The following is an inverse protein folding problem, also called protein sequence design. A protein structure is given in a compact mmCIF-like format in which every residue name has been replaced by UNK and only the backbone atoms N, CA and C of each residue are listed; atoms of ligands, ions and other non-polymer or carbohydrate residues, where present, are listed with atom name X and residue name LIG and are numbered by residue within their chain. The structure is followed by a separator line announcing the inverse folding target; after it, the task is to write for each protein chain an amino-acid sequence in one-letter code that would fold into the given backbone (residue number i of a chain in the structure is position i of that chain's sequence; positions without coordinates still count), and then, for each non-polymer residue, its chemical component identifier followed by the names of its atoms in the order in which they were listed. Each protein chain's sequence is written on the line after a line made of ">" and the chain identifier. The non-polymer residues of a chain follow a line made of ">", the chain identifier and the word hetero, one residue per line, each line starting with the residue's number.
data_IF_706512173194
#
_entry.id   IF_706512173194
#
_cell.length_a   1.000
_cell.length_b   1.000
_cell.length_c   1.000
_cell.angle_alpha   90.00
_cell.angle_beta   90.00
_cell.angle_gamma   90.00
#
_symmetry.space_group_name_H-M   'P 1'
#
loop_
_entity.id
_entity.type
_entity.pdbx_description
1 polymer ?
#
# COMPACT_ATOMS: atom_id res chain seq x y z
N UNK A 1 23.31 24.78 -24.46
CA UNK A 1 22.47 23.96 -24.96
C UNK A 1 23.04 22.46 -24.17
N UNK A 2 24.03 22.56 -22.79
CA UNK A 2 24.09 21.60 -21.79
C UNK A 2 22.70 21.74 -20.50
N UNK A 3 22.87 23.26 -20.27
CA UNK A 3 22.02 23.43 -18.78
C UNK A 3 20.24 23.73 -19.30
N UNK A 4 20.30 23.42 -20.64
CA UNK A 4 18.90 23.25 -21.20
C UNK A 4 18.22 21.65 -21.07
N UNK A 5 18.67 20.75 -20.95
CA UNK A 5 18.80 19.42 -20.72
C UNK A 5 19.01 19.30 -19.17
N UNK A 6 19.96 19.72 -18.48
CA UNK A 6 19.79 19.85 -16.82
C UNK A 6 18.29 20.17 -16.34
N UNK A 7 18.24 21.35 -16.67
CA UNK A 7 16.91 22.18 -16.53
C UNK A 7 15.49 20.79 -16.89
N UNK A 8 15.59 20.23 -18.13
CA UNK A 8 14.31 19.29 -18.65
C UNK A 8 14.10 18.31 -17.30
N UNK A 9 15.50 17.66 -17.37
CA UNK A 9 15.42 16.51 -16.46
C UNK A 9 14.80 16.86 -15.25
N UNK A 10 15.23 18.31 -14.41
CA UNK A 10 14.90 18.54 -13.06
C UNK A 10 13.43 18.64 -12.78
N UNK A 11 12.85 19.61 -13.98
CA UNK A 11 11.33 19.77 -14.26
C UNK A 11 10.51 18.14 -14.53
N UNK A 12 10.97 17.54 -14.92
CA UNK A 12 10.19 16.08 -15.00
C UNK A 12 10.33 15.84 -13.62
N UNK A 13 11.52 15.44 -13.17
CA UNK A 13 11.80 14.46 -11.73
C UNK A 13 10.39 15.41 -10.94
N UNK A 14 10.56 16.72 -10.78
CA UNK A 14 9.97 17.19 -10.16
C UNK A 14 8.10 16.96 -10.56
N UNK A 15 7.84 16.89 -11.42
CA UNK A 15 6.69 16.59 -12.15
C UNK A 15 5.94 14.92 -11.45
N UNK A 16 7.01 14.23 -11.62
CA UNK A 16 6.59 12.73 -11.51
C UNK A 16 6.63 12.86 -9.92
N UNK A 17 7.73 13.03 -9.19
CA UNK A 17 7.54 13.31 -8.06
C UNK A 17 6.19 13.43 -7.28
N UNK A 18 5.31 14.53 -7.83
CA UNK A 18 4.41 15.32 -7.30
C UNK A 18 2.86 14.51 -7.80
N UNK A 19 3.22 13.61 -9.40
CA UNK A 19 1.98 13.04 -9.38
C UNK A 19 1.85 11.91 -8.71
N UNK A 20 3.55 10.88 -8.61
CA UNK A 20 3.50 9.88 -7.62
C UNK A 20 2.93 9.80 -5.96
N UNK A 21 2.70 11.44 -5.25
CA UNK A 21 2.53 11.79 -4.28
C UNK A 21 1.05 11.56 -3.92
N UNK A 22 0.31 12.78 -4.78
CA UNK A 22 -0.80 12.81 -5.44
C UNK A 22 -1.44 11.30 -5.73
N UNK A 23 -1.23 10.52 -5.69
CA UNK A 23 -1.47 8.93 -6.28
C UNK A 23 -1.51 7.81 -4.89
N UNK A 24 -0.10 8.32 -4.35
CA UNK A 24 -0.01 7.87 -3.13
C UNK A 24 -0.64 8.19 -1.65
N UNK A 25 -0.59 9.34 -1.52
CA UNK A 25 -1.61 9.63 -0.39
C UNK A 25 -2.42 9.24 -0.37
N UNK A 26 -3.93 9.22 -1.00
CA UNK A 26 -4.95 8.73 -0.91
C UNK A 26 -5.38 6.99 -1.15
N UNK A 27 -4.01 6.26 -2.07
CA UNK A 27 -3.45 4.75 -1.77
C UNK A 27 -3.27 4.45 -0.45
N UNK A 28 -2.24 5.16 0.27
CA UNK A 28 -1.94 4.73 2.01
C UNK A 28 -3.40 5.31 2.70
N UNK A 29 -4.05 5.93 2.56
CA UNK A 29 -5.10 6.38 3.37
C UNK A 29 -6.39 5.19 3.42
N UNK A 30 -6.17 5.17 2.01
CA UNK A 30 -7.23 3.93 2.03
C UNK A 30 -7.15 2.43 2.25
N UNK A 31 -5.81 2.36 1.88
CA UNK A 31 -5.13 0.73 2.74
C UNK A 31 -5.12 0.73 3.98
N UNK A 32 -4.78 2.21 4.82
CA UNK A 32 -5.30 2.00 6.31
C UNK A 32 -6.42 1.94 6.79
N UNK A 33 -7.25 2.32 6.13
CA UNK A 33 -8.47 1.99 6.68
C UNK A 33 -9.51 0.88 6.12
N UNK A 34 -8.59 0.41 5.36
CA UNK A 34 -9.38 -1.24 4.51
C UNK A 34 -8.71 -2.14 5.34
N UNK A 35 -7.12 -1.63 6.09
CA UNK A 35 -6.68 -2.81 6.78
C UNK A 35 -7.67 -3.01 8.47
N UNK A 36 -7.71 -1.72 8.93
CA UNK A 36 -8.44 -1.48 9.92
C UNK A 36 -10.11 -1.77 9.70
N UNK A 37 -10.43 -2.05 8.76
CA UNK A 37 -12.15 -2.62 8.93
C UNK A 37 -11.57 -4.19 8.60
N UNK A 38 -10.30 -5.12 7.53
CA UNK A 38 -10.05 -5.76 7.57
C UNK A 38 -10.00 -6.92 8.80
N UNK A 39 -9.35 -6.40 9.66
CA UNK A 39 -9.25 -6.35 11.15
C UNK A 39 -10.28 -6.83 11.89
N UNK A 40 -11.12 -5.36 11.88
CA UNK A 40 -12.50 -5.54 12.55
C UNK A 40 -13.61 -6.75 11.93
N UNK A 41 -13.52 -6.97 10.81
CA UNK A 41 -13.69 -8.50 10.02
C UNK A 41 -13.64 -9.32 10.76
N UNK A 42 -12.25 -9.68 10.62
CA UNK A 42 -11.34 -10.80 11.66
C UNK A 42 -12.15 -11.55 12.54
N UNK A 43 -11.78 -10.30 13.67
CA UNK A 43 -12.70 -10.36 14.85
C UNK A 43 -13.89 -10.56 15.06
N UNK A 44 -15.28 -10.57 13.72
CA UNK A 44 -16.20 -10.73 13.96
C UNK A 44 -16.77 -12.08 13.78
N UNK A 45 -17.49 -12.70 14.72
CA UNK A 45 -18.35 -14.36 13.84
C UNK A 45 -18.76 -14.31 12.60
N UNK A 46 -17.83 -13.83 11.34
CA UNK A 46 -18.33 -13.91 10.08
C UNK A 46 -18.22 -15.53 9.72
N UNK A 47 -17.32 -16.87 10.43
CA UNK A 47 -17.71 -18.04 10.25
C UNK A 47 -18.47 -18.67 10.64
N UNK A 48 -19.66 -17.93 11.62
CA UNK A 48 -20.96 -18.33 12.10
C UNK A 48 -21.90 -18.12 11.02
N UNK A 49 -21.92 -16.88 10.75
CA UNK A 49 -22.69 -16.94 9.59
C UNK A 49 -22.43 -17.65 8.33
N UNK A 50 -23.16 -18.36 7.91
CA UNK A 50 -23.49 -18.67 6.61
C UNK A 50 -23.66 -17.99 5.35
N UNK A 51 -22.78 -16.88 4.97
CA UNK A 51 -22.99 -16.12 4.20
C UNK A 51 -22.02 -16.61 2.98
N UNK A 52 -22.15 -17.31 2.76
CA UNK A 52 -20.88 -17.96 1.29
C UNK A 52 -20.42 -16.64 0.40
N UNK A 53 -21.27 -15.97 -0.19
CA UNK A 53 -20.98 -14.70 -0.77
C UNK A 53 -19.79 -13.78 -0.11
N UNK A 54 -20.03 -13.90 1.22
CA UNK A 54 -19.20 -12.71 1.60
C UNK A 54 -17.56 -13.32 2.06
N UNK A 55 -17.91 -15.03 2.03
CA UNK A 55 -16.61 -15.62 2.48
C UNK A 55 -15.26 -15.47 1.60
N UNK A 56 -15.74 -15.98 0.39
CA UNK A 56 -14.62 -15.68 -0.41
C UNK A 56 -14.15 -14.04 -1.06
N UNK A 57 -14.72 -12.80 -0.87
CA UNK A 57 -13.49 -11.74 -0.76
C UNK A 57 -13.15 -11.11 0.71
N UNK A 58 -13.75 -11.92 1.74
CA UNK A 58 -13.18 -11.25 3.06
C UNK A 58 -11.67 -12.12 3.43
N UNK A 59 -11.90 -13.78 2.25
CA UNK A 59 -10.56 -14.69 2.69
C UNK A 59 -9.24 -14.05 1.55
N UNK A 60 -9.95 -13.40 0.66
CA UNK A 60 -9.28 -12.85 -0.56
C UNK A 60 -8.42 -11.33 0.22
N UNK A 61 -9.63 -10.32 0.86
CA UNK A 61 -9.10 -9.03 1.56
C UNK A 61 -8.04 -9.62 2.91
N UNK A 62 -8.33 -11.01 3.88
CA UNK A 62 -7.43 -10.99 4.73
C UNK A 62 -6.00 -11.62 3.98
N UNK A 63 -6.20 -12.27 3.22
CA UNK A 63 -4.60 -12.78 2.64
C UNK A 63 -4.18 -11.49 1.66
N UNK A 64 -4.67 -10.81 1.41
CA UNK A 64 -3.91 -9.59 0.95
C UNK A 64 -3.73 -8.59 1.80
N UNK A 65 -4.15 -8.46 2.84
CA UNK A 65 -3.47 -7.57 4.40
C UNK A 65 -2.25 -8.14 4.89
N UNK A 66 -2.73 -9.97 4.83
CA UNK A 66 -1.39 -10.56 5.36
C UNK A 66 0.15 -10.13 4.40
N UNK A 67 -0.16 -9.91 3.33
CA UNK A 67 0.86 -9.49 2.28
C UNK A 67 0.70 -7.94 2.76
N UNK A 68 1.86 -7.25 3.41
CA UNK A 68 2.36 -6.16 3.60
C UNK A 68 2.20 -5.21 2.56
N UNK A 69 1.59 -4.30 3.05
CA UNK A 69 0.99 -3.35 1.55
C UNK A 69 1.81 -2.34 1.69
N UNK A 70 2.94 -2.43 1.66
CA UNK A 70 4.39 -1.49 1.73
C UNK A 70 4.51 -1.12 0.58
N UNK A 71 3.60 0.15 0.30
CA UNK A 71 3.48 1.53 -1.03
C UNK A 71 4.99 1.72 -0.73
N UNK A 72 5.69 1.11 -1.44
CA UNK A 72 7.59 1.13 -2.06
C UNK A 72 7.37 1.97 -2.99
N UNK A 73 7.56 3.37 -2.36
CA UNK A 73 7.86 4.63 -3.24
C UNK A 73 9.36 4.26 -3.82
N UNK A 74 9.62 3.32 -4.60
CA UNK A 74 10.82 3.47 -4.89
C UNK A 74 11.51 2.05 -4.50
N UNK A 75 11.66 1.33 -5.43
CA UNK A 75 12.45 0.02 -5.08
C UNK A 75 14.20 0.18 -3.81
N UNK A 76 13.81 0.54 -2.89
CA UNK A 76 15.55 0.76 -2.10
C UNK A 76 15.80 -0.13 -0.79
N UNK A 77 15.15 0.26 0.00
CA UNK A 77 15.53 -0.85 1.25
C UNK A 77 13.36 -1.44 2.18
N UNK A 78 13.62 -2.35 2.49
CA UNK A 78 12.68 -3.28 3.68
C UNK A 78 13.48 -3.18 4.56
N UNK A 79 13.56 -2.14 5.38
CA UNK A 79 14.49 -2.59 6.84
C UNK A 79 13.13 -3.16 7.44
N UNK A 80 13.27 -4.71 7.39
CA UNK A 80 12.43 -5.41 8.30
C UNK A 80 12.71 -5.44 9.71
N UNK A 81 12.20 -4.29 10.72
CA UNK A 81 13.05 -4.48 12.07
C UNK A 81 12.91 -5.86 12.63
N UNK A 82 12.91 -6.75 12.37
CA UNK A 82 13.16 -8.55 12.68
C UNK A 82 13.57 -9.04 11.97
N UNK A 83 14.67 -8.43 11.22
CA UNK A 83 16.11 -8.88 10.65
C UNK A 83 17.21 -8.40 11.32
N UNK A 84 16.82 -7.41 12.27
CA UNK A 84 18.15 -6.19 13.07
C UNK A 84 18.23 -6.86 14.19
N UNK A 85 17.34 -7.91 14.56
CA UNK A 85 17.35 -8.57 15.57
C UNK A 85 17.98 -10.10 15.83
N UNK A 86 18.65 -10.63 14.95
CA UNK A 86 18.95 -12.15 14.85
C UNK A 86 19.93 -12.15 14.13
#
# INVERSE_FOLDING_TARGET
>A
RSYQNKMRHIIIFIFVTLQLAFFCIPANYITNEAMAVSYAVYFSDWYSQHIPSLKAPLLLIIQNSQNEIIIKGGDLVTINARTIVN
#
